data_IF_720780931788
#
_entry.id   IF_720780931788
#
_cell.length_a   1.000
_cell.length_b   1.000
_cell.length_c   1.000
_cell.angle_alpha   90.00
_cell.angle_beta   90.00
_cell.angle_gamma   90.00
#
_symmetry.space_group_name_H-M   'P 1'
#
loop_
_entity.id
_entity.type
_entity.pdbx_description
1 polymer ?
#
# COMPACT_ATOMS: atom_id res chain seq x y z
N UNK A 1 -14.54 -47.06 17.36
CA UNK A 1 -15.56 -47.04 17.05
C UNK A 1 -15.49 -45.05 16.41
N UNK A 2 -14.52 -45.02 15.66
CA UNK A 2 -14.51 -43.41 15.35
C UNK A 2 -15.89 -42.59 14.63
N UNK A 3 -16.52 -41.96 15.54
CA UNK A 3 -17.80 -40.91 15.11
C UNK A 3 -17.40 -40.17 13.72
N UNK A 4 -18.16 -41.07 12.56
CA UNK A 4 -18.65 -40.14 11.33
C UNK A 4 -18.98 -39.25 11.22
N UNK A 5 -19.58 -38.89 11.44
CA UNK A 5 -19.89 -37.12 12.13
C UNK A 5 -19.17 -36.38 12.54
N UNK A 6 -17.95 -36.77 13.16
CA UNK A 6 -17.03 -35.55 13.39
C UNK A 6 -15.81 -35.20 11.62
N UNK A 7 -15.62 -36.67 10.85
CA UNK A 7 -15.24 -36.38 9.80
C UNK A 7 -15.95 -35.75 8.77
N UNK A 8 -17.54 -35.44 8.82
CA UNK A 8 -18.43 -34.88 7.87
C UNK A 8 -18.90 -33.16 8.28
N UNK A 9 -17.50 -32.76 8.95
CA UNK A 9 -17.39 -31.06 9.46
C UNK A 9 -16.04 -30.73 8.85
N UNK A 10 -15.17 -31.48 8.24
CA UNK A 10 -13.69 -31.55 7.67
C UNK A 10 -14.19 -31.18 5.85
N UNK A 11 -15.40 -31.07 5.46
CA UNK A 11 -16.07 -30.32 4.38
C UNK A 11 -15.09 -29.12 4.35
N UNK A 12 -14.15 -28.78 3.29
CA UNK A 12 -13.73 -28.08 2.57
C UNK A 12 -13.66 -26.62 2.89
N UNK A 13 -13.44 -26.05 4.32
CA UNK A 13 -13.68 -24.55 4.02
C UNK A 13 -13.00 -23.78 2.99
N UNK A 14 -13.82 -23.26 2.59
CA UNK A 14 -13.48 -22.26 0.91
C UNK A 14 -13.20 -20.78 1.68
N UNK A 15 -11.89 -20.40 1.45
CA UNK A 15 -11.81 -18.90 2.32
C UNK A 15 -11.67 -18.01 0.43
N UNK A 16 -12.30 -17.37 0.51
CA UNK A 16 -12.33 -15.84 -0.64
C UNK A 16 -10.94 -14.80 0.27
N UNK A 17 -10.32 -14.37 -1.02
CA UNK A 17 -9.09 -13.94 -0.23
C UNK A 17 -9.76 -12.38 -1.11
N UNK A 18 -9.76 -11.26 -0.86
CA UNK A 18 -9.99 -10.12 -1.53
C UNK A 18 -8.92 -8.87 -1.33
N UNK A 19 -8.27 -8.61 -2.47
CA UNK A 19 -7.01 -7.36 -2.80
C UNK A 19 -7.18 -6.52 -3.85
N UNK A 20 -6.35 -5.15 -3.55
CA UNK A 20 -5.42 -5.05 -4.48
C UNK A 20 -4.06 -5.19 -4.72
N UNK A 21 -3.18 -5.98 -5.60
CA UNK A 21 -2.18 -6.35 -5.57
C UNK A 21 -1.60 -5.75 -6.53
N UNK A 22 -0.92 -4.66 -6.24
CA UNK A 22 -0.09 -3.29 -7.01
C UNK A 22 1.59 -4.11 -7.71
N UNK A 23 2.09 -4.44 -6.09
CA UNK A 23 3.17 -5.54 -6.30
C UNK A 23 3.52 -6.26 -5.39
N UNK A 24 4.18 -7.42 -5.64
CA UNK A 24 3.82 -8.60 -4.86
C UNK A 24 5.34 -8.43 -3.77
N UNK A 25 5.41 -8.31 -2.15
CA UNK A 25 6.81 -7.94 -1.85
C UNK A 25 6.34 -9.04 -0.74
N UNK A 26 7.37 -8.89 0.90
CA UNK A 26 7.19 -9.90 1.62
C UNK A 26 6.07 -9.81 2.77
N UNK A 27 5.18 -9.02 2.42
CA UNK A 27 4.27 -8.55 3.46
C UNK A 27 2.86 -9.94 3.28
N UNK A 28 3.02 -9.68 1.78
CA UNK A 28 2.26 -11.10 0.77
C UNK A 28 2.38 -12.30 1.23
N UNK A 29 3.95 -12.68 1.32
CA UNK A 29 4.78 -13.92 1.30
C UNK A 29 4.45 -14.25 2.77
N UNK A 30 4.20 -13.22 3.92
CA UNK A 30 3.92 -13.73 5.44
C UNK A 30 2.63 -14.23 5.22
N UNK A 31 1.99 -12.96 4.75
CA UNK A 31 0.45 -13.70 4.45
C UNK A 31 0.27 -15.00 4.26
N UNK A 32 0.70 -15.28 3.09
CA UNK A 32 0.45 -16.41 2.41
C UNK A 32 1.03 -17.38 3.19
N UNK A 33 2.26 -17.74 4.17
CA UNK A 33 2.50 -18.65 4.84
C UNK A 33 1.61 -18.86 6.12
N UNK A 34 1.33 -17.65 6.71
CA UNK A 34 0.76 -17.76 7.98
C UNK A 34 -0.85 -17.86 7.86
N UNK A 35 -1.97 -17.99 6.62
CA UNK A 35 -2.65 -18.13 6.79
C UNK A 35 -2.82 -19.79 5.91
N UNK A 36 -2.24 -20.17 5.07
CA UNK A 36 -1.79 -21.86 5.12
C UNK A 36 -1.93 -22.37 6.55
N UNK A 37 -0.78 -21.96 6.69
CA UNK A 37 -0.47 -23.05 8.46
C UNK A 37 -1.48 -22.96 9.15
N UNK A 38 -2.67 -21.77 9.01
CA UNK A 38 -3.96 -21.76 10.30
C UNK A 38 -4.94 -22.37 9.38
N UNK A 39 -4.92 -22.61 8.36
CA UNK A 39 -6.20 -23.45 7.18
C UNK A 39 -5.62 -24.34 6.35
N UNK A 40 -4.91 -25.66 6.57
CA UNK A 40 -4.27 -26.20 5.97
C UNK A 40 -5.38 -27.48 4.72
N UNK A 41 -6.40 -26.93 5.53
CA UNK A 41 -7.55 -28.01 4.43
C UNK A 41 -8.34 -27.18 4.06
N UNK A 42 -7.98 -26.15 3.73
CA UNK A 42 -9.00 -24.84 3.14
C UNK A 42 -8.86 -24.61 2.01
N UNK A 43 -9.55 -24.43 0.75
CA UNK A 43 -9.89 -23.70 -0.63
C UNK A 43 -9.83 -22.31 -0.72
N UNK A 44 -8.87 -22.20 -1.58
CA UNK A 44 -8.63 -20.98 -1.27
C UNK A 44 -9.10 -20.21 -3.08
N UNK A 45 -9.91 -18.91 -2.77
CA UNK A 45 -10.46 -18.51 -3.99
C UNK A 45 -9.80 -16.91 -3.64
N UNK A 46 -9.23 -16.28 -4.81
CA UNK A 46 -8.79 -14.70 -5.14
C UNK A 46 -9.50 -14.44 -5.90
N UNK A 47 -9.60 -12.66 -5.05
CA UNK A 47 -10.40 -11.49 -5.94
C UNK A 47 -9.75 -10.27 -6.28
N UNK A 48 -9.67 -10.12 -7.49
CA UNK A 48 -9.15 -8.80 -7.69
C UNK A 48 -10.28 -8.10 -8.01
N UNK A 49 -9.98 -6.80 -7.53
CA UNK A 49 -10.73 -5.66 -7.92
C UNK A 49 -10.28 -5.14 -9.24
N UNK A 50 -11.69 -4.78 -10.23
CA UNK A 50 -11.11 -3.73 -11.63
C UNK A 50 -11.27 -2.45 -11.10
N UNK A 51 -9.81 -2.21 -11.96
CA UNK A 51 -9.23 -0.78 -11.71
C UNK A 51 -10.59 0.54 -11.92
N UNK A 52 -11.54 -0.03 -12.72
CA UNK A 52 -12.51 0.84 -12.92
C UNK A 52 -13.38 1.22 -12.09
N UNK A 53 -13.48 0.46 -10.75
CA UNK A 53 -13.99 1.10 -9.06
C UNK A 53 -13.43 2.31 -8.92
N UNK A 54 -12.17 2.25 -9.15
CA UNK A 54 -11.07 3.54 -8.85
C UNK A 54 -10.79 4.77 -9.78
N UNK A 55 -12.09 4.63 -10.48
CA UNK A 55 -11.87 6.31 -11.56
C UNK A 55 -12.34 7.11 -10.31
N UNK A 56 -13.75 7.07 -9.63
CA UNK A 56 -14.19 8.10 -9.16
C UNK A 56 -13.39 8.58 -7.95
N UNK A 57 -12.32 8.21 -7.66
CA UNK A 57 -12.02 8.39 -5.96
C UNK A 57 -10.37 8.92 -6.28
N UNK A 58 -9.69 9.38 -7.48
CA UNK A 58 -8.28 9.45 -7.86
C UNK A 58 -7.80 9.92 -9.09
N UNK A 59 -7.53 11.33 -9.21
CA UNK A 59 -6.86 11.81 -10.10
C UNK A 59 -5.37 11.57 -10.90
N UNK A 60 -4.95 10.39 -10.18
CA UNK A 60 -3.35 9.89 -10.61
C UNK A 60 -3.92 8.79 -11.03
N UNK A 61 -3.32 8.22 -12.18
CA UNK A 61 -3.41 7.18 -13.00
C UNK A 61 -1.30 7.15 -13.34
N UNK A 62 -0.82 6.27 -13.58
CA UNK A 62 -0.71 4.68 -12.23
C UNK A 62 0.10 4.49 -12.00
N UNK A 63 -0.20 4.07 -10.72
CA UNK A 63 1.39 3.64 -10.15
C UNK A 63 1.89 2.57 -11.33
N UNK A 64 3.26 3.35 -11.53
CA UNK A 64 4.49 2.31 -12.30
C UNK A 64 4.69 1.11 -12.24
N UNK A 65 4.75 0.70 -10.85
CA UNK A 65 5.57 -0.10 -10.04
C UNK A 65 4.08 -1.38 -10.45
N UNK A 66 2.95 -1.03 -11.02
CA UNK A 66 1.34 -2.01 -10.94
C UNK A 66 1.92 -2.95 -11.22
N UNK A 67 2.14 -4.24 -11.00
CA UNK A 67 1.57 -5.41 -11.94
C UNK A 67 0.90 -5.36 -12.75
N UNK A 68 0.02 -5.61 -13.57
CA UNK A 68 -0.95 -6.22 -14.63
C UNK A 68 -1.34 -7.50 -13.48
N UNK A 69 -2.47 -7.94 -13.77
CA UNK A 69 -3.73 -8.94 -13.21
C UNK A 69 -3.04 -9.92 -13.29
N UNK A 70 -3.10 -10.29 -15.03
CA UNK A 70 -2.58 -11.84 -15.75
C UNK A 70 -1.12 -12.26 -15.01
N UNK A 71 0.15 -11.31 -14.55
CA UNK A 71 1.21 -12.01 -13.90
C UNK A 71 1.21 -12.27 -12.67
N UNK A 72 0.05 -10.80 -12.04
CA UNK A 72 -0.13 -11.57 -10.41
C UNK A 72 -0.97 -12.65 -10.13
N UNK A 73 -1.68 -13.19 -11.22
CA UNK A 73 -2.23 -14.58 -11.01
C UNK A 73 -1.14 -15.80 -11.07
N UNK A 74 -0.25 -15.33 -12.04
CA UNK A 74 0.50 -16.50 -12.37
C UNK A 74 1.77 -16.44 -10.96
N UNK A 75 2.18 -15.20 -10.57
CA UNK A 75 3.14 -14.86 -9.30
C UNK A 75 2.09 -15.98 -8.37
N UNK A 76 1.07 -15.60 -7.86
CA UNK A 76 0.38 -16.35 -6.76
C UNK A 76 0.17 -17.22 -7.26
N UNK A 77 0.17 -18.16 -8.16
CA UNK A 77 -0.64 -19.64 -8.24
C UNK A 77 1.11 -20.35 -7.54
N UNK A 78 1.93 -19.91 -8.27
CA UNK A 78 3.10 -20.19 -7.82
C UNK A 78 3.30 -20.48 -6.47
N UNK A 79 3.36 -19.41 -5.57
CA UNK A 79 3.43 -19.43 -4.33
C UNK A 79 1.94 -19.87 -3.03
N UNK A 80 0.69 -20.18 -4.00
CA UNK A 80 -0.53 -20.13 -2.74
C UNK A 80 -1.39 -20.85 -3.91
N UNK A 81 -2.04 -22.24 -3.49
CA UNK A 81 -2.40 -23.20 -3.65
C UNK A 81 -4.30 -22.56 -4.08
N UNK A 82 -4.12 -21.54 -5.20
CA UNK A 82 -5.08 -21.22 -5.95
C UNK A 82 -6.17 -22.22 -6.23
N UNK A 83 -7.71 -22.41 -6.02
CA UNK A 83 -8.80 -23.06 -6.97
C UNK A 83 -9.11 -21.95 -7.73
N UNK A 84 -9.22 -20.83 -8.01
CA UNK A 84 -9.58 -20.05 -8.67
C UNK A 84 -9.26 -18.43 -8.72
N UNK A 85 -9.04 -17.75 -9.60
CA UNK A 85 -9.27 -16.27 -9.82
C UNK A 85 -10.52 -15.51 -10.24
N UNK A 86 -10.41 -14.58 -9.37
CA UNK A 86 -12.22 -13.88 -9.98
C UNK A 86 -11.47 -12.29 -10.12
N UNK A 87 -12.49 -11.75 -11.36
CA UNK A 87 -12.23 -10.41 -11.03
C UNK A 87 -13.64 -9.54 -10.54
N UNK A 88 -13.09 -8.99 -9.81
CA UNK A 88 -14.66 -8.45 -8.68
C UNK A 88 -15.04 -6.87 -9.50
N UNK A 89 -16.41 -6.50 -9.87
CA UNK A 89 -16.69 -5.12 -10.23
C UNK A 89 -18.22 -5.29 -9.75
N UNK A 90 -18.22 -4.16 -9.72
CA UNK A 90 -19.88 -3.40 -9.18
C UNK A 90 -20.71 -4.21 -9.64
N UNK A 91 -21.38 -5.00 -10.38
CA UNK A 91 -22.18 -5.80 -10.81
C UNK A 91 -22.09 -7.42 -10.83
N UNK A 92 -20.97 -7.69 -10.57
CA UNK A 92 -21.06 -9.56 -10.41
C UNK A 92 -20.45 -9.59 -8.99
N UNK A 93 -20.07 -9.23 -8.42
CA UNK A 93 -19.61 -9.39 -6.63
C UNK A 93 -20.59 -10.58 -5.90
N UNK A 94 -21.76 -9.71 -6.02
CA UNK A 94 -22.50 -10.48 -5.13
C UNK A 94 -22.63 -11.79 -5.83
N UNK A 95 -23.14 -12.18 -7.07
CA UNK A 95 -23.02 -13.61 -7.50
C UNK A 95 -21.89 -14.29 -7.66
N UNK A 96 -20.71 -13.83 -7.65
CA UNK A 96 -19.47 -14.66 -7.76
C UNK A 96 -18.90 -15.06 -5.92
N UNK A 97 -19.55 -13.89 -5.04
CA UNK A 97 -19.64 -14.74 -3.51
C UNK A 97 -20.54 -15.99 -3.44
N UNK A 98 -21.92 -15.64 -4.05
CA UNK A 98 -22.53 -16.42 -3.65
C UNK A 98 -22.56 -18.04 -4.26
N UNK A 99 -21.34 -17.81 -5.80
CA UNK A 99 -21.04 -18.91 -6.27
C UNK A 99 -20.00 -19.59 -5.58
N UNK A 100 -19.13 -18.93 -4.95
CA UNK A 100 -17.86 -19.21 -3.89
C UNK A 100 -18.03 -20.04 -2.48
N UNK A 101 -19.54 -19.45 -2.26
CA UNK A 101 -20.10 -19.66 -0.54
C UNK A 101 -19.20 -19.68 0.31
N UNK A 102 -18.24 -18.84 0.68
CA UNK A 102 -17.04 -18.53 1.22
C UNK A 102 -17.39 -18.27 3.11
N UNK A 103 -16.83 -19.35 3.76
CA UNK A 103 -17.18 -19.41 5.43
C UNK A 103 -16.41 -18.51 5.83
N UNK A 104 -15.57 -17.85 5.57
CA UNK A 104 -14.80 -16.77 5.68
C UNK A 104 -14.32 -15.34 4.26
N UNK A 105 -13.94 -14.44 4.64
CA UNK A 105 -14.19 -13.64 3.31
C UNK A 105 -12.22 -12.68 4.28
N UNK A 106 -11.43 -13.06 3.59
CA UNK A 106 -10.04 -11.85 3.90
C UNK A 106 -10.00 -10.99 3.22
N UNK A 107 -9.77 -9.60 3.74
CA UNK A 107 -9.56 -8.31 3.11
C UNK A 107 -8.16 -8.03 3.00
N UNK A 108 -7.52 -8.06 2.40
CA UNK A 108 -5.83 -7.24 2.53
C UNK A 108 -6.21 -6.20 2.42
N UNK A 109 -5.45 -5.30 3.55
CA UNK A 109 -5.97 -3.70 3.66
C UNK A 109 -5.16 -2.92 2.87
N UNK A 110 -6.02 -2.22 1.90
CA UNK A 110 -5.45 -1.36 1.10
C UNK A 110 -6.80 -0.41 0.85
N UNK A 111 -6.40 0.76 0.57
CA UNK A 111 -7.67 2.07 0.36
C UNK A 111 -9.05 1.63 -0.22
N UNK A 112 -8.38 0.72 -1.65
CA UNK A 112 -9.42 0.27 -2.42
C UNK A 112 -10.20 -0.70 -1.86
N UNK A 113 -9.48 -1.77 -1.13
CA UNK A 113 -10.11 -2.37 -0.66
C UNK A 113 -11.23 -2.93 0.75
N UNK A 114 -10.41 -2.08 1.50
CA UNK A 114 -11.40 -1.51 2.95
C UNK A 114 -12.33 -0.91 1.71
N UNK A 115 -12.33 0.61 1.09
CA UNK A 115 -13.63 0.79 0.36
C UNK A 115 -14.72 -0.13 -0.36
N UNK A 116 -14.02 -0.67 -0.57
CA UNK A 116 -14.68 -2.20 -1.81
C UNK A 116 -15.39 -3.20 -0.26
N UNK A 117 -14.79 -3.46 0.47
CA UNK A 117 -15.49 -4.08 1.47
C UNK A 117 -16.60 -3.34 2.59
N UNK A 118 -16.34 -1.90 2.46
CA UNK A 118 -17.38 -0.81 3.14
C UNK A 118 -18.87 -0.67 2.63
N UNK A 119 -18.18 -0.64 1.34
CA UNK A 119 -19.40 -0.33 0.59
C UNK A 119 -20.90 -1.30 0.21
N UNK A 120 -19.31 -2.31 -0.29
CA UNK A 120 -20.38 -3.65 -1.02
C UNK A 120 -20.26 -5.07 -0.28
N UNK A 121 -19.81 -5.03 1.12
CA UNK A 121 -19.67 -6.07 1.86
C UNK A 121 -20.33 -6.33 2.77
N UNK A 122 -20.96 -5.32 3.51
CA UNK A 122 -21.75 -5.19 4.54
C UNK A 122 -22.85 -6.55 5.04
N UNK A 123 -23.59 -7.16 3.93
CA UNK A 123 -24.35 -8.52 4.36
C UNK A 123 -23.34 -9.58 4.63
N UNK A 124 -21.62 -9.34 4.24
CA UNK A 124 -20.87 -10.35 4.47
C UNK A 124 -19.89 -10.17 6.22
N UNK A 125 -20.24 -8.93 6.74
CA UNK A 125 -19.44 -8.27 7.79
C UNK A 125 -18.87 -9.31 8.59
N UNK A 126 -19.97 -10.07 8.77
CA UNK A 126 -19.56 -11.30 10.13
C UNK A 126 -18.59 -12.49 9.36
N UNK A 127 -18.45 -12.64 8.25
CA UNK A 127 -17.37 -13.58 8.14
C UNK A 127 -16.05 -12.91 7.22
N UNK A 128 -15.84 -11.35 7.34
CA UNK A 128 -14.60 -10.46 7.20
C UNK A 128 -13.92 -10.44 7.93
N UNK A 129 -12.61 -10.47 7.98
CA UNK A 129 -11.26 -10.49 8.36
C UNK A 129 -10.08 -9.74 7.40
N UNK A 130 -9.60 -8.19 8.61
CA UNK A 130 -9.05 -7.56 7.39
C UNK A 130 -7.59 -8.45 8.19
N UNK A 131 -6.83 -8.17 6.41
CA UNK A 131 -5.12 -8.61 6.87
C UNK A 131 -4.66 -7.34 6.25
N UNK A 132 -3.52 -6.61 7.46
CA UNK A 132 -2.50 -5.39 7.02
C UNK A 132 -1.43 -6.04 6.26
N UNK A 133 -1.33 -5.38 5.22
CA UNK A 133 -0.27 -5.80 4.05
C UNK A 133 0.58 -4.29 3.59
N UNK A 134 0.41 -3.21 3.85
CA UNK A 134 0.43 -2.04 3.72
C UNK A 134 1.96 -1.80 4.05
N UNK A 135 2.69 -1.37 2.84
CA UNK A 135 3.97 -0.58 2.76
C UNK A 135 3.47 0.94 3.04
N UNK A 136 2.97 1.51 2.97
CA UNK A 136 2.37 2.56 3.28
C UNK A 136 1.01 2.81 4.24
N UNK A 137 1.82 4.20 4.27
CA UNK A 137 0.20 4.82 5.81
C UNK A 137 -0.72 4.84 4.87
N UNK A 138 -2.25 4.68 5.33
CA UNK A 138 -3.47 4.77 4.34
C UNK A 138 -3.65 6.40 4.81
N UNK A 139 -3.82 7.15 3.50
CA UNK A 139 -4.08 8.56 3.08
C UNK A 139 -4.99 9.29 4.45
N UNK A 140 -5.78 8.51 4.93
CA UNK A 140 -6.33 8.95 6.30
C UNK A 140 -5.24 9.68 6.98
N UNK A 141 -4.50 8.36 7.62
CA UNK A 141 -3.68 9.04 9.10
C UNK A 141 -2.70 9.92 8.38
N UNK A 142 -2.28 9.98 7.46
CA UNK A 142 -1.42 11.26 6.75
C UNK A 142 -2.24 13.03 7.06
N UNK A 143 -3.87 12.72 6.89
CA UNK A 143 -4.20 13.62 6.64
C UNK A 143 -4.58 14.25 8.32
N UNK A 144 -4.66 13.23 8.97
CA UNK A 144 -4.93 13.29 10.26
C UNK A 144 -3.52 13.87 10.85
N UNK A 145 -2.71 13.64 10.60
CA UNK A 145 -1.14 14.55 11.01
C UNK A 145 -1.54 15.90 10.80
N UNK A 146 -2.23 15.61 9.81
CA UNK A 146 -2.16 17.93 9.17
C UNK A 146 -3.24 18.22 9.97
N UNK A 147 -3.92 17.71 11.00
CA UNK A 147 -4.92 18.31 11.92
C UNK A 147 -4.42 18.56 13.55
N UNK A 148 -3.43 18.04 13.46
CA UNK A 148 -2.83 18.47 14.69
C UNK A 148 -2.60 19.79 14.98
N UNK A 149 -2.90 20.45 15.99
CA UNK A 149 -2.63 21.78 15.85
C UNK A 149 -1.07 21.68 15.90
N UNK A 150 -0.31 22.38 15.38
CA UNK A 150 1.10 22.63 16.08
C UNK A 150 0.74 23.94 17.23
N UNK A 151 2.15 22.82 18.44
CA UNK A 151 2.30 23.54 19.60
C UNK A 151 3.25 24.93 19.51
N UNK A 152 3.30 25.36 18.76
CA UNK A 152 4.59 26.69 18.01
C UNK A 152 3.31 27.76 18.11
N UNK A 153 3.71 28.95 18.88
CA UNK A 153 2.82 30.53 18.50
C UNK A 153 3.13 30.52 17.49
N UNK A 154 2.11 31.49 16.09
CA UNK A 154 2.02 32.37 15.24
C UNK A 154 2.94 32.73 14.77
N UNK A 155 4.06 33.29 15.84
CA UNK A 155 4.86 34.20 15.34
C UNK A 155 6.06 33.17 14.96
N UNK A 156 6.53 32.19 15.74
CA UNK A 156 7.14 31.31 16.11
C UNK A 156 7.29 30.28 14.39
N UNK A 157 5.76 30.15 14.19
CA UNK A 157 5.21 29.71 13.03
C UNK A 157 6.18 30.48 11.48
N UNK A 158 5.80 31.50 11.54
CA UNK A 158 5.75 32.71 10.64
C UNK A 158 7.27 32.57 10.53
N UNK A 159 8.56 32.39 11.37
CA UNK A 159 9.84 32.68 11.61
C UNK A 159 10.38 31.01 10.95
N UNK A 160 10.06 30.07 11.39
CA UNK A 160 10.45 28.47 10.80
C UNK A 160 9.98 28.53 9.74
N UNK A 161 8.55 29.16 8.78
CA UNK A 161 8.30 29.09 7.46
C UNK A 161 9.25 29.85 6.73
N UNK A 162 9.85 31.00 7.35
CA UNK A 162 11.22 31.79 6.93
C UNK A 162 11.92 31.16 6.64
N UNK A 163 12.57 30.42 7.14
CA UNK A 163 14.09 29.63 7.26
C UNK A 163 13.91 28.53 6.33
N UNK A 164 12.69 27.96 6.42
CA UNK A 164 12.34 27.01 5.71
C UNK A 164 12.26 27.52 4.10
N UNK A 165 11.75 28.47 3.44
CA UNK A 165 11.51 29.25 2.48
C UNK A 165 13.43 29.69 1.81
N UNK A 166 14.22 29.71 2.83
CA UNK A 166 15.67 29.91 2.88
C UNK A 166 16.36 28.75 2.28
N UNK A 167 15.70 27.55 2.95
CA UNK A 167 16.44 26.19 2.68
C UNK A 167 15.57 26.24 1.09
N UNK A 168 14.18 26.07 1.04
CA UNK A 168 14.11 26.02 -0.34
C UNK A 168 14.96 27.10 -1.63
N UNK A 169 15.42 28.11 -1.47
CA UNK A 169 16.61 29.11 -1.96
C UNK A 169 17.30 28.34 -2.22
N UNK A 170 18.29 27.96 -1.01
CA UNK A 170 19.57 27.42 -1.17
C UNK A 170 19.47 25.93 -2.22
N UNK A 171 17.91 25.25 -1.86
CA UNK A 171 18.00 24.13 -2.99
C UNK A 171 17.93 24.57 -4.40
N UNK A 172 18.06 25.17 -4.48
CA UNK A 172 17.80 25.42 -6.52
C UNK A 172 19.48 25.89 -6.87
N UNK A 173 20.46 25.46 -5.88
CA UNK A 173 21.40 25.73 -6.41
C UNK A 173 22.28 24.21 -6.55
N UNK A 174 21.59 23.35 -6.30
CA UNK A 174 21.74 21.81 -6.30
C UNK A 174 21.75 21.62 -7.48
N UNK A 175 22.38 20.91 -8.29
CA UNK A 175 22.90 20.06 -9.81
C UNK A 175 22.27 18.81 -9.58
N UNK A 176 22.34 18.48 -8.55
CA UNK A 176 21.44 16.90 -8.10
C UNK A 176 20.15 16.85 -8.82
N UNK A 177 19.32 16.06 -10.16
CA UNK A 177 17.91 16.16 -10.39
C UNK A 177 17.20 15.33 -9.90
N UNK A 178 17.91 14.24 -9.36
CA UNK A 178 16.85 13.29 -8.43
C UNK A 178 16.23 14.27 -7.27
N UNK A 179 16.94 14.49 -6.67
CA UNK A 179 16.43 15.87 -5.58
C UNK A 179 17.47 16.30 -4.94
N UNK A 180 16.93 18.07 -5.34
CA UNK A 180 17.40 19.29 -4.67
C UNK A 180 17.16 19.94 -3.21
N UNK A 181 18.26 19.43 -2.18
CA UNK A 181 18.13 19.55 -0.60
C UNK A 181 19.00 20.69 -0.42
N UNK A 182 18.54 21.68 0.08
CA UNK A 182 19.12 22.95 0.73
C UNK A 182 18.62 22.62 2.40
N UNK A 183 20.11 23.29 2.63
CA UNK A 183 20.08 23.47 4.73
C UNK A 183 20.09 24.68 4.86
N UNK A 184 19.74 25.07 5.71
CA UNK A 184 20.16 26.57 6.85
C UNK A 184 20.01 26.12 8.39
N UNK A 185 21.46 26.59 8.31
CA UNK A 185 21.55 26.32 10.24
C UNK A 185 21.40 27.37 11.17
N UNK A 186 20.62 27.66 11.80
CA UNK A 186 19.86 28.02 12.59
C UNK A 186 20.37 28.70 13.91
N UNK A 187 20.90 29.76 14.85
CA UNK A 187 21.46 29.91 15.91
C UNK A 187 20.84 31.28 16.53
N UNK A 188 20.17 31.48 17.41
CA UNK A 188 19.71 32.46 18.29
C UNK A 188 18.82 33.01 17.17
N UNK A 189 18.07 32.42 16.57
CA UNK A 189 16.69 32.81 15.55
C UNK A 189 17.65 33.39 14.26
N UNK A 190 18.57 33.53 14.51
CA UNK A 190 19.32 33.90 12.66
C UNK A 190 19.90 32.97 12.21
N UNK A 191 19.64 32.69 11.31
CA UNK A 191 20.85 31.59 9.85
C UNK A 191 22.18 32.45 10.15
N UNK A 192 22.68 31.34 10.45
CA UNK A 192 24.40 30.99 10.58
C UNK A 192 24.71 30.62 9.88
N UNK A 193 24.60 29.30 8.90
CA UNK A 193 25.04 28.87 7.45
C UNK A 193 24.00 28.30 6.50
N UNK A 194 24.41 28.56 5.32
CA UNK A 194 23.56 27.99 4.58
C UNK A 194 24.48 26.97 3.54
N UNK A 195 23.69 25.69 3.27
CA UNK A 195 24.60 24.38 2.19
C UNK A 195 23.41 24.14 1.04
N UNK A 196 23.83 23.05 0.09
CA UNK A 196 22.85 22.34 -0.30
C UNK A 196 24.03 20.98 -0.70
N UNK A 197 22.98 19.94 -0.72
CA UNK A 197 23.87 18.65 -1.67
C UNK A 197 24.35 18.81 -2.91
N UNK A 198 25.58 18.66 -2.70
CA UNK A 198 26.15 18.89 -3.82
C UNK A 198 26.65 17.15 -3.88
N UNK A 199 26.91 17.42 -5.79
CA UNK A 199 27.54 15.71 -6.08
C UNK A 199 28.86 15.83 -6.14
N UNK A 200 29.62 15.11 -5.62
CA UNK A 200 31.57 15.27 -5.56
C UNK A 200 31.26 13.73 -6.90
N UNK A 201 32.75 14.18 -7.35
CA UNK A 201 34.03 14.89 -6.89
C UNK A 201 33.25 16.69 -7.81
N UNK A 202 32.45 16.47 -8.97
CA UNK A 202 32.58 17.18 -9.56
C UNK A 202 30.81 17.50 -9.94
N UNK A 203 30.18 18.55 -10.47
CA UNK A 203 29.09 19.41 -9.92
C UNK A 203 28.18 18.41 -11.28
N UNK A 204 28.37 17.96 -12.10
CA UNK A 204 27.44 17.10 -13.10
C UNK A 204 28.23 15.56 -13.60
N UNK A 205 28.06 15.25 -11.94
CA UNK A 205 28.27 13.89 -11.46
C UNK A 205 26.93 12.95 -12.05
N UNK A 206 25.97 13.66 -11.55
CA UNK A 206 24.56 13.36 -11.46
C UNK A 206 24.18 12.80 -12.98
N UNK A 207 24.34 13.69 -14.00
CA UNK A 207 24.40 13.63 -15.57
C UNK A 207 25.03 12.37 -16.08
N UNK A 208 26.44 12.33 -15.31
CA UNK A 208 27.16 11.41 -15.92
C UNK A 208 26.69 9.44 -15.44
N UNK A 209 26.76 9.80 -14.24
CA UNK A 209 26.45 8.13 -13.31
C UNK A 209 25.15 8.06 -12.58
N UNK A 210 24.33 9.18 -12.49
CA UNK A 210 22.84 9.38 -11.93
C UNK A 210 23.14 9.50 -10.78
N UNK A 211 21.85 8.73 -9.87
CA UNK A 211 22.09 9.01 -8.17
C UNK A 211 23.73 7.56 -7.85
N UNK A 212 24.43 7.95 -7.59
CA UNK A 212 25.23 7.16 -6.75
C UNK A 212 24.77 6.31 -5.69
N UNK A 213 23.62 6.70 -5.04
CA UNK A 213 23.01 6.21 -3.67
C UNK A 213 21.64 4.68 -4.53
N UNK A 214 21.51 5.05 -5.48
CA UNK A 214 21.23 3.65 -6.61
C UNK A 214 21.90 2.66 -6.58
N UNK A 215 23.53 2.89 -6.64
CA UNK A 215 24.22 1.39 -6.76
C UNK A 215 25.01 1.06 -5.40
N UNK A 216 24.31 1.63 -4.35
CA UNK A 216 24.89 1.29 -2.92
C UNK A 216 23.63 0.69 -2.34
#
# INVERSE_FOLDING_TARGET
>A
MVNFGEMANFLNKKILVIGEFPVIHKGYIDFFNKILKKNKSASFYFGFLNGKIAKKIMKLEPDIRKIPIPEVKKVIAVYFPVKKFFLFNKNNYSELIKNVGPKKIVILKGEKSENFAADYLKKYQKIIQYYDIRLRWPSKKVAEFKKEKTHLLKRELNQYKKFMKEAFKEAENSKCWWRQVGAVLVKKRKIILRSFNEMMPFDDECYKIGCIRDEI
#
